data_IF_499057930791
#
_entry.id   IF_499057930791
#
_cell.length_a   1.000
_cell.length_b   1.000
_cell.length_c   1.000
_cell.angle_alpha   90.00
_cell.angle_beta   90.00
_cell.angle_gamma   90.00
#
_symmetry.space_group_name_H-M   'P 1'
#
loop_
_entity.id
_entity.type
_entity.pdbx_description
1 polymer ?
#
# COMPACT_ATOMS: atom_id res chain seq x y z
N UNK A 1 40.68 59.74 53.21
CA UNK A 1 40.30 60.02 51.82
C UNK A 1 41.51 60.43 51.31
N UNK A 2 41.52 60.77 50.18
CA UNK A 2 41.22 60.96 49.02
C UNK A 2 40.47 59.80 47.79
N UNK A 3 39.36 60.58 47.18
CA UNK A 3 38.49 59.56 46.27
C UNK A 3 38.92 59.54 45.02
N UNK A 4 39.24 58.29 44.22
CA UNK A 4 39.47 58.50 42.83
C UNK A 4 38.86 57.43 41.91
N UNK A 5 37.89 57.93 41.05
CA UNK A 5 36.49 57.04 40.60
C UNK A 5 36.94 56.15 39.65
N UNK A 6 36.66 54.85 40.04
CA UNK A 6 36.46 53.97 38.87
C UNK A 6 36.41 54.22 37.74
N UNK A 7 37.16 53.72 36.38
CA UNK A 7 36.83 54.24 35.31
C UNK A 7 35.65 53.69 34.92
N UNK A 8 35.07 54.17 34.03
CA UNK A 8 33.55 53.98 33.33
C UNK A 8 33.35 53.23 32.38
N UNK A 9 34.67 52.79 31.85
CA UNK A 9 34.89 52.12 30.67
C UNK A 9 35.27 50.31 30.69
N UNK A 10 35.32 49.89 32.14
CA UNK A 10 35.61 48.63 32.23
C UNK A 10 34.18 47.77 32.47
N UNK A 11 33.28 48.51 32.66
CA UNK A 11 32.21 47.80 33.42
C UNK A 11 31.12 47.51 31.50
N UNK A 12 31.73 47.78 31.12
CA UNK A 12 30.72 47.65 29.53
C UNK A 12 31.12 47.05 28.86
N UNK A 13 32.59 46.28 28.60
CA UNK A 13 33.28 44.96 28.18
C UNK A 13 32.52 43.76 28.88
N UNK A 14 32.46 43.92 30.66
CA UNK A 14 32.15 42.75 31.13
C UNK A 14 30.47 42.27 30.97
N UNK A 15 29.29 43.43 30.73
CA UNK A 15 28.44 43.40 30.50
C UNK A 15 28.00 42.44 29.37
N UNK A 16 29.28 42.88 28.21
CA UNK A 16 28.95 42.44 26.52
C UNK A 16 29.32 40.82 26.45
N UNK A 17 29.73 40.12 27.47
CA UNK A 17 30.62 38.77 27.64
C UNK A 17 29.28 38.05 28.68
N UNK A 18 28.51 38.88 29.45
CA UNK A 18 27.66 37.61 30.27
C UNK A 18 26.39 37.77 29.61
N UNK A 19 26.56 38.44 28.69
CA UNK A 19 24.90 38.19 27.35
C UNK A 19 25.22 37.32 26.40
N UNK A 20 26.52 37.03 25.88
CA UNK A 20 26.89 36.08 25.01
C UNK A 20 26.51 34.46 25.82
N UNK A 21 27.54 34.37 27.18
CA UNK A 21 27.59 33.43 27.59
C UNK A 21 26.04 32.58 27.85
N UNK A 22 25.40 33.58 28.35
CA UNK A 22 23.91 32.91 28.81
C UNK A 22 22.97 32.66 27.32
N UNK A 23 23.17 33.70 26.51
CA UNK A 23 22.94 33.13 25.03
C UNK A 23 23.28 32.32 24.45
N UNK A 24 24.50 31.55 24.79
CA UNK A 24 25.27 30.67 24.21
C UNK A 24 24.45 29.21 25.28
N UNK A 25 24.17 29.36 26.29
CA UNK A 25 23.84 28.45 27.00
C UNK A 25 22.17 28.13 27.08
N UNK A 26 21.63 29.27 26.46
CA UNK A 26 20.06 29.07 26.15
C UNK A 26 20.11 28.28 24.84
N UNK A 27 21.15 28.82 23.75
CA UNK A 27 21.04 28.30 22.71
C UNK A 27 21.79 26.85 22.59
N UNK A 28 22.55 26.83 23.19
CA UNK A 28 23.34 25.09 23.79
C UNK A 28 22.31 23.96 24.11
N UNK A 29 21.75 24.88 24.97
CA UNK A 29 20.29 24.01 25.82
C UNK A 29 18.73 23.81 24.56
N UNK A 30 18.76 24.80 23.97
CA UNK A 30 17.69 24.93 22.75
C UNK A 30 18.23 23.41 21.57
N UNK A 31 19.42 23.97 21.26
CA UNK A 31 20.22 23.05 20.46
C UNK A 31 20.25 21.63 20.91
N UNK A 32 20.21 21.50 21.81
CA UNK A 32 20.21 19.69 22.40
C UNK A 32 18.96 19.34 22.79
N UNK A 33 17.68 20.27 23.05
CA UNK A 33 16.55 19.79 23.45
C UNK A 33 16.23 19.76 21.89
N UNK A 34 15.70 20.22 21.16
CA UNK A 34 15.65 20.28 20.08
C UNK A 34 16.35 19.09 18.60
N UNK A 35 17.44 18.93 19.01
CA UNK A 35 18.17 17.22 18.89
C UNK A 35 17.32 16.25 19.68
N UNK A 36 17.30 16.46 21.29
CA UNK A 36 16.26 15.21 21.86
C UNK A 36 15.02 15.10 21.11
N UNK A 37 13.96 16.12 20.81
CA UNK A 37 13.12 16.15 20.05
C UNK A 37 12.97 15.72 19.33
N UNK A 38 13.51 16.15 18.02
CA UNK A 38 13.91 15.40 16.51
C UNK A 38 14.54 14.01 16.79
N UNK A 39 14.75 12.96 18.04
CA UNK A 39 15.09 12.08 17.61
C UNK A 39 13.87 11.36 17.63
N UNK A 40 14.07 10.41 16.58
CA UNK A 40 12.67 9.53 15.93
C UNK A 40 13.04 8.75 17.07
N UNK A 41 12.04 8.38 17.86
CA UNK A 41 12.17 7.58 19.13
C UNK A 41 12.70 6.03 18.50
N UNK A 42 13.89 5.93 19.21
CA UNK A 42 14.56 4.58 19.24
C UNK A 42 13.64 3.49 18.82
N UNK A 43 12.43 3.12 18.77
CA UNK A 43 11.95 1.75 18.50
C UNK A 43 12.16 1.56 16.66
N UNK A 44 13.53 1.81 16.29
CA UNK A 44 14.17 1.69 14.49
C UNK A 44 12.88 0.22 14.21
N UNK A 45 12.67 -1.00 15.36
CA UNK A 45 12.13 -2.16 15.18
C UNK A 45 10.21 -1.75 14.79
N UNK A 46 9.90 -1.37 16.21
CA UNK A 46 8.22 -1.29 16.65
C UNK A 46 7.73 -0.32 15.28
N UNK A 47 8.58 0.77 14.77
CA UNK A 47 8.00 1.74 14.48
C UNK A 47 7.97 1.10 12.55
N UNK A 48 9.12 0.35 12.31
CA UNK A 48 8.72 -0.58 10.93
C UNK A 48 7.83 -1.42 10.69
N UNK A 49 7.30 -2.27 11.67
CA UNK A 49 6.53 -2.80 11.70
C UNK A 49 5.20 -2.55 11.69
N UNK A 50 4.69 -1.34 12.70
CA UNK A 50 3.27 -0.58 12.31
C UNK A 50 3.39 -0.44 11.18
N UNK A 51 4.08 0.43 10.54
CA UNK A 51 4.36 1.10 8.92
C UNK A 51 4.36 0.11 8.07
N UNK A 52 4.77 -1.25 7.97
CA UNK A 52 4.51 -1.90 7.54
C UNK A 52 3.41 -2.97 7.02
N UNK A 53 3.00 -2.94 8.49
CA UNK A 53 1.33 -3.34 8.41
C UNK A 53 -0.04 -2.21 8.18
N UNK A 54 0.46 -1.29 8.65
CA UNK A 54 -0.18 -0.35 7.96
C UNK A 54 -0.33 -0.12 6.43
N UNK A 55 1.07 0.04 5.87
CA UNK A 55 1.04 0.34 4.22
C UNK A 55 -0.01 -1.38 3.73
N UNK A 56 0.54 -2.30 4.21
CA UNK A 56 -0.54 -3.53 3.51
C UNK A 56 -1.75 -3.08 4.02
N UNK A 57 -2.04 -2.81 5.14
CA UNK A 57 -3.43 -2.46 5.78
C UNK A 57 -4.14 -1.74 4.37
N UNK A 58 -3.37 -0.59 4.14
CA UNK A 58 -4.12 0.56 3.13
C UNK A 58 -4.18 -0.41 1.49
N UNK A 59 -3.15 -0.95 1.50
CA UNK A 59 -3.09 -2.01 -0.02
C UNK A 59 -4.51 -2.74 0.31
N UNK A 60 -5.04 -3.54 1.16
CA UNK A 60 -6.25 -4.36 1.01
C UNK A 60 -7.17 -3.28 1.16
N UNK A 61 -7.34 -2.66 2.12
CA UNK A 61 -8.43 -1.59 1.70
C UNK A 61 -8.84 -0.99 0.54
N UNK A 62 -7.62 -0.63 -0.24
CA UNK A 62 -7.60 -0.30 -1.72
C UNK A 62 -8.23 -1.50 -3.01
N UNK A 63 -7.98 -3.02 -2.90
CA UNK A 63 -8.51 -3.68 -3.36
C UNK A 63 -10.45 -4.03 -2.85
N UNK A 64 -10.00 -4.17 -1.90
CA UNK A 64 -11.76 -4.40 -1.15
C UNK A 64 -12.47 -3.28 -1.55
N UNK A 65 -12.24 -2.13 -1.92
CA UNK A 65 -13.53 -0.69 -2.53
C UNK A 65 -13.31 -1.25 -4.08
N UNK A 66 -12.66 -1.44 -4.29
CA UNK A 66 -12.43 -1.96 -6.17
C UNK A 66 -13.06 -2.38 -6.44
N UNK A 67 -13.77 -2.34 -7.92
CA UNK A 67 -14.62 -2.60 -8.75
C UNK A 67 -14.39 -4.08 -9.31
N UNK A 68 -15.03 -5.13 -9.07
CA UNK A 68 -14.42 -6.43 -9.66
C UNK A 68 -15.19 -6.80 -10.94
N UNK A 69 -15.63 -5.78 -12.07
CA UNK A 69 -16.24 -5.70 -13.10
C UNK A 69 -15.20 -4.82 -13.99
N UNK A 70 -14.32 -5.43 -14.66
CA UNK A 70 -13.85 -6.88 -15.30
C UNK A 70 -13.18 -7.72 -14.54
N UNK A 71 -13.55 -9.00 -14.24
CA UNK A 71 -12.79 -9.86 -13.39
C UNK A 71 -11.28 -9.82 -13.80
N UNK A 72 -10.77 -9.76 -14.73
CA UNK A 72 -9.59 -10.04 -14.89
C UNK A 72 -8.73 -8.68 -14.74
N UNK A 73 -9.50 -7.53 -15.14
CA UNK A 73 -8.67 -6.19 -14.53
C UNK A 73 -8.69 -5.85 -12.78
N UNK A 74 -9.61 -7.06 -12.24
CA UNK A 74 -9.56 -6.73 -10.72
C UNK A 74 -8.46 -7.47 -9.96
N UNK A 75 -8.34 -8.59 -10.96
CA UNK A 75 -6.96 -9.56 -10.13
C UNK A 75 -6.15 -9.03 -10.72
N UNK A 76 -5.32 -8.56 -12.19
CA UNK A 76 -4.16 -7.92 -12.52
C UNK A 76 -3.93 -6.77 -11.16
N UNK A 77 -5.30 -5.76 -10.60
CA UNK A 77 -5.03 -4.96 -9.56
C UNK A 77 -4.69 -6.03 -8.06
N UNK A 78 -5.12 -6.56 -8.00
CA UNK A 78 -4.87 -7.33 -6.57
C UNK A 78 -3.60 -7.58 -6.67
N UNK A 79 -2.40 -8.31 -7.92
CA UNK A 79 -1.42 -8.90 -8.09
C UNK A 79 -0.65 -7.86 -7.96
N UNK A 80 -1.01 -6.57 -8.69
CA UNK A 80 0.34 -5.24 -8.59
C UNK A 80 0.12 -4.96 -7.21
N UNK A 81 -0.89 -5.19 -6.21
CA UNK A 81 -1.07 -4.21 -5.18
C UNK A 81 -0.87 -4.63 -3.78
N UNK A 82 -0.97 -6.08 -4.14
CA UNK A 82 -0.10 -7.30 -3.12
C UNK A 82 0.80 -8.29 -3.43
N UNK A 83 1.57 -8.44 -3.87
CA UNK A 83 2.78 -9.54 -4.88
C UNK A 83 2.96 -10.36 -4.08
N UNK A 84 3.07 -10.09 -2.74
CA UNK A 84 3.20 -11.55 -2.08
C UNK A 84 2.43 -12.13 -0.85
N UNK A 85 1.47 -11.73 -2.34
CA UNK A 85 -0.09 -12.51 -1.39
C UNK A 85 -0.51 -14.24 -1.62
N UNK A 86 -1.34 -14.78 -1.06
CA UNK A 86 -0.90 -16.06 -1.59
C UNK A 86 -2.87 -16.18 -2.07
N UNK A 87 -3.21 -17.27 -2.51
CA UNK A 87 -4.70 -17.97 -2.76
C UNK A 87 -5.42 -17.89 -1.40
N UNK A 88 -5.03 -18.08 0.12
CA UNK A 88 -5.91 -17.77 1.26
C UNK A 88 -6.01 -16.38 1.22
N UNK A 89 -4.86 -15.92 1.68
CA UNK A 89 -5.41 -14.27 1.75
C UNK A 89 -6.43 -13.55 0.50
N UNK A 90 -6.04 -13.87 -0.63
CA UNK A 90 -7.12 -13.53 -1.81
C UNK A 90 -8.47 -14.26 -1.64
N UNK A 91 -8.48 -15.10 -1.36
CA UNK A 91 -10.14 -15.78 -0.55
C UNK A 91 -10.70 -14.84 0.89
N UNK A 92 -9.44 -14.56 1.38
CA UNK A 92 -9.86 -13.59 2.71
C UNK A 92 -10.54 -12.16 2.38
N UNK A 93 -9.89 -11.46 1.05
CA UNK A 93 -9.94 -10.42 0.53
C UNK A 93 -11.09 -10.30 -0.02
N UNK A 94 -11.83 -11.56 -0.93
CA UNK A 94 -13.00 -11.39 -1.26
C UNK A 94 -13.94 -11.54 -0.16
N UNK A 95 -14.20 -12.33 0.72
CA UNK A 95 -14.52 -12.34 2.31
C UNK A 95 -15.03 -11.20 2.85
N UNK A 96 -13.65 -10.27 2.86
CA UNK A 96 -14.16 -8.87 3.31
C UNK A 96 -14.55 -8.39 2.23
N UNK A 97 -14.65 -8.37 0.84
CA UNK A 97 -15.60 -7.36 0.00
C UNK A 97 -17.11 -7.85 0.03
N UNK A 98 -17.28 -8.94 0.51
CA UNK A 98 -18.84 -9.22 0.32
C UNK A 98 -19.32 -9.55 -0.56
N UNK A 99 -18.37 -10.83 -1.34
CA UNK A 99 -18.96 -11.02 -2.61
C UNK A 99 -19.75 -12.53 -2.36
N UNK A 100 -21.02 -12.52 -3.24
CA UNK A 100 -21.71 -13.69 -3.28
C UNK A 100 -20.38 -15.39 -3.32
N UNK A 101 -20.90 -16.17 -3.27
CA UNK A 101 -19.96 -17.30 -3.40
C UNK A 101 -19.68 -18.07 -5.33
N UNK A 102 -20.60 -17.71 -5.74
CA UNK A 102 -20.25 -17.85 -7.23
C UNK A 102 -19.82 -16.86 -8.28
N UNK A 103 -19.83 -15.42 -7.63
CA UNK A 103 -18.54 -14.78 -7.92
C UNK A 103 -17.13 -14.72 -7.46
N UNK A 104 -17.44 -15.60 -6.30
CA UNK A 104 -16.17 -15.70 -5.29
C UNK A 104 -15.53 -16.72 -6.01
N UNK A 105 -15.56 -17.94 -6.79
CA UNK A 105 -15.52 -19.16 -7.19
C UNK A 105 -14.60 -18.51 -8.64
N UNK A 106 -15.59 -17.79 -9.12
CA UNK A 106 -15.37 -17.12 -11.00
C UNK A 106 -13.73 -16.06 -10.63
N UNK A 107 -13.56 -15.67 -9.65
CA UNK A 107 -12.53 -14.71 -9.20
C UNK A 107 -11.45 -16.21 -8.81
N UNK A 108 -11.56 -17.01 -7.72
CA UNK A 108 -10.36 -17.52 -7.48
C UNK A 108 -10.07 -18.47 -8.48
N UNK A 109 -10.76 -18.97 -9.24
CA UNK A 109 -10.49 -19.81 -10.80
C UNK A 109 -9.57 -19.27 -11.65
N UNK A 110 -9.66 -17.81 -12.05
CA UNK A 110 -9.09 -16.88 -12.69
C UNK A 110 -7.58 -16.94 -12.28
N UNK A 111 -8.02 -16.29 -10.60
CA UNK A 111 -6.43 -16.21 -9.89
C UNK A 111 -5.51 -17.01 -10.26
N UNK A 112 -5.92 -18.47 -9.94
CA UNK A 112 -4.79 -19.81 -9.99
C UNK A 112 -4.20 -19.45 -11.97
N UNK A 113 -5.13 -19.62 -12.79
CA UNK A 113 -5.00 -19.47 -14.06
C UNK A 113 -3.80 -18.19 -14.24
N UNK A 114 -4.34 -17.42 -13.43
CA UNK A 114 -3.00 -16.28 -13.33
C UNK A 114 -1.78 -16.17 -12.63
N UNK A 115 -2.07 -17.04 -11.85
CA UNK A 115 -0.42 -17.76 -10.93
C UNK A 115 0.19 -18.47 -11.67
N UNK A 116 -0.25 -19.57 -11.95
CA UNK A 116 0.10 -20.88 -13.31
C UNK A 116 1.24 -20.17 -14.46
N UNK A 117 0.22 -18.76 -15.09
CA UNK A 117 0.85 -18.38 -16.06
C UNK A 117 2.52 -17.50 -15.95
N UNK A 118 2.48 -17.17 -14.41
CA UNK A 118 3.59 -15.97 -14.11
C UNK A 118 4.96 -17.27 -14.32
N UNK A 119 5.07 -18.03 -14.39
CA UNK A 119 6.19 -18.90 -15.20
C UNK A 119 6.53 -18.76 -16.49
N UNK A 120 5.81 -18.18 -16.88
CA UNK A 120 6.52 -17.45 -18.38
C UNK A 120 6.20 -16.31 -18.68
N UNK A 121 6.97 -15.65 -19.35
CA UNK A 121 6.97 -13.88 -18.73
C UNK A 121 6.05 -13.38 -20.03
N UNK A 122 5.63 -11.87 -19.16
CA UNK A 122 6.03 -10.88 -20.05
C UNK A 122 5.76 -10.78 -21.57
N UNK A 123 4.27 -11.39 -22.01
CA UNK A 123 3.52 -10.89 -23.32
C UNK A 123 2.35 -11.14 -22.71
N UNK A 124 1.25 -10.02 -22.35
CA UNK A 124 0.58 -9.18 -24.00
C UNK A 124 -0.05 -8.15 -22.65
N UNK A 125 0.67 -6.90 -23.45
CA UNK A 125 -0.38 -5.86 -23.12
C UNK A 125 -1.22 -5.60 -25.00
N UNK A 126 -1.92 -5.55 -25.29
CA UNK A 126 -2.64 -4.80 -26.90
C UNK A 126 -2.42 -5.65 -27.82
N UNK A 127 -3.42 -7.01 -27.60
CA UNK A 127 -4.04 -7.76 -28.70
C UNK A 127 -5.45 -8.69 -28.50
N UNK A 128 -6.56 -8.66 -27.21
CA UNK A 128 -7.60 -9.81 -26.85
C UNK A 128 -8.56 -8.81 -27.45
N UNK A 129 -8.70 -7.65 -27.69
CA UNK A 129 -10.05 -7.32 -28.11
C UNK A 129 -10.90 -7.20 -29.30
N UNK A 130 -9.98 -8.67 -29.98
CA UNK A 130 -10.35 -8.78 -31.89
C UNK A 130 -10.59 -10.49 -31.96
N UNK A 131 -10.74 -11.43 -30.78
CA UNK A 131 -10.71 -12.60 -30.99
C UNK A 131 -12.36 -13.26 -30.48
N UNK A 132 -13.15 -12.44 -31.57
CA UNK A 132 -14.61 -13.20 -31.25
C UNK A 132 -14.81 -14.59 -32.04
N UNK A 133 -15.59 -15.54 -31.42
CA UNK A 133 -15.66 -16.94 -31.84
C UNK A 133 -14.47 -18.08 -31.85
N UNK A 134 -14.48 -18.78 -30.23
CA UNK A 134 -14.69 -19.76 -30.75
C UNK A 134 -15.51 -20.82 -30.57
N UNK A 135 -16.01 -22.05 -31.35
CA UNK A 135 -17.19 -22.47 -31.48
C UNK A 135 -17.77 -23.81 -30.77
N UNK A 136 -16.93 -24.29 -29.70
CA UNK A 136 -17.27 -25.58 -28.84
C UNK A 136 -18.64 -25.40 -28.36
N UNK A 137 -18.87 -24.64 -27.04
CA UNK A 137 -20.13 -24.25 -26.51
C UNK A 137 -21.54 -24.19 -26.91
N UNK A 138 -22.07 -24.15 -28.27
CA UNK A 138 -22.85 -24.09 -29.39
C UNK A 138 -23.46 -25.98 -29.81
N UNK A 139 -22.33 -26.69 -29.38
CA UNK A 139 -22.90 -28.17 -29.59
C UNK A 139 -23.26 -28.68 -29.00
N UNK A 140 -23.57 -28.39 -27.45
CA UNK A 140 -24.50 -29.05 -26.55
C UNK A 140 -25.97 -28.53 -26.69
N UNK A 141 -26.19 -26.86 -26.79
CA UNK A 141 -26.92 -26.42 -27.22
C UNK A 141 -28.27 -27.15 -28.12
N UNK A 142 -27.38 -27.36 -29.38
CA UNK A 142 -27.67 -27.88 -30.59
C UNK A 142 -28.47 -29.16 -30.47
N UNK A 143 -27.62 -29.73 -30.11
CA UNK A 143 -27.94 -31.64 -29.83
C UNK A 143 -28.96 -31.68 -28.78
N UNK A 144 -28.93 -30.55 -27.94
CA UNK A 144 -30.10 -30.97 -26.84
C UNK A 144 -31.30 -30.86 -27.42
N UNK A 145 -31.26 -29.47 -28.39
CA UNK A 145 -32.41 -29.05 -29.34
C UNK A 145 -33.29 -30.67 -30.26
N UNK A 146 -31.99 -31.13 -31.06
CA UNK A 146 -32.30 -32.42 -31.65
C UNK A 146 -33.30 -33.40 -31.02
N UNK A 147 -32.96 -33.34 -29.87
CA UNK A 147 -33.45 -34.55 -28.89
C UNK A 147 -34.19 -34.63 -28.41
N UNK A 148 -34.97 -33.20 -28.90
CA UNK A 148 -36.81 -32.37 -27.94
C UNK A 148 -37.08 -32.71 -29.01
N UNK A 149 -36.80 -32.69 -30.58
CA UNK A 149 -37.27 -32.48 -31.99
C UNK A 149 -37.71 -33.98 -31.80
N UNK A 150 -37.04 -35.27 -32.15
CA UNK A 150 -37.07 -36.59 -32.10
C UNK A 150 -38.13 -36.93 -31.31
N UNK A 151 -38.19 -36.44 -29.93
CA UNK A 151 -39.19 -37.07 -29.18
C UNK A 151 -40.79 -36.64 -29.44
N UNK A 152 -40.68 -35.59 -30.43
CA UNK A 152 -42.22 -35.16 -30.60
C UNK A 152 -43.01 -35.30 -31.57
N UNK A 153 -41.87 -36.37 -32.31
CA UNK A 153 -42.33 -36.87 -33.94
C UNK A 153 -42.63 -38.54 -33.74
#
# INVERSE_FOLDING_TARGET
MPQHGLNRKETNIFLGVKGQVKEGIVMFSWYNYEQLAISPIQQKGYTKIVVKGMTKAEMVLKVVMAPTDPPNAFIEQYSKLLPDSDLLEFQKVLDMKGLRRNEQTQLVDLFRIEQSAGTHGNVFHESTLMNLRSPDHESSHIRKLEKLIKKRL
#
